data_IF_014986479396
#
_entry.id   IF_014986479396
#
_cell.length_a   1.000
_cell.length_b   1.000
_cell.length_c   1.000
_cell.angle_alpha   90.00
_cell.angle_beta   90.00
_cell.angle_gamma   90.00
#
_symmetry.space_group_name_H-M   'P 1'
#
loop_
_entity.id
_entity.type
_entity.pdbx_description
1 polymer ?
#
# COMPACT_ATOMS: atom_id res chain seq x y z
N UNK A 1 -16.29 2.45 -15.20
CA UNK A 1 -14.82 2.89 -14.79
C UNK A 1 -14.51 1.78 -16.20
N UNK A 2 -14.10 1.73 -17.54
CA UNK A 2 -13.67 0.54 -18.54
C UNK A 2 -12.17 0.57 -18.10
N UNK A 3 -11.82 -0.92 -18.29
CA UNK A 3 -10.29 -1.78 -18.00
C UNK A 3 -10.19 -1.90 -19.57
N UNK A 4 -9.01 -0.95 -19.99
CA UNK A 4 -8.04 -1.86 -21.15
C UNK A 4 -6.86 -2.76 -20.85
N UNK A 5 -6.89 -3.86 -21.56
CA UNK A 5 -6.28 -4.99 -21.45
C UNK A 5 -5.42 -4.71 -22.83
N UNK A 6 -3.82 -4.90 -22.39
CA UNK A 6 -2.80 -4.91 -23.60
C UNK A 6 -1.97 -5.78 -23.08
N UNK A 7 -0.61 -6.00 -24.14
CA UNK A 7 0.06 -7.15 -24.36
C UNK A 7 1.61 -6.71 -25.18
N UNK A 8 2.68 -7.13 -24.64
CA UNK A 8 3.70 -6.79 -24.90
C UNK A 8 5.05 -7.62 -24.37
N UNK A 9 6.13 -7.93 -25.60
CA UNK A 9 7.30 -8.42 -25.32
C UNK A 9 7.98 -8.36 -23.68
N UNK A 10 7.32 -7.28 -23.24
CA UNK A 10 8.15 -6.71 -21.86
C UNK A 10 6.44 -5.53 -20.94
N UNK A 11 7.35 -6.02 -20.18
CA UNK A 11 5.97 -4.78 -19.09
C UNK A 11 5.98 -3.70 -19.22
N UNK A 12 7.19 -2.93 -19.99
CA UNK A 12 7.02 -1.34 -20.21
C UNK A 12 6.32 -1.21 -21.39
N UNK A 13 7.08 -2.47 -22.55
CA UNK A 13 5.77 -2.23 -23.79
C UNK A 13 4.68 -2.35 -23.34
N UNK A 14 4.01 -3.05 -22.83
CA UNK A 14 2.64 -3.44 -22.40
C UNK A 14 1.89 -2.39 -21.80
N UNK A 15 2.74 -1.41 -20.94
CA UNK A 15 2.09 -0.04 -20.34
C UNK A 15 2.50 0.87 -21.15
N UNK A 16 3.34 1.20 -21.96
CA UNK A 16 3.48 2.12 -23.10
C UNK A 16 2.19 1.88 -24.36
N UNK A 17 1.58 1.00 -24.65
CA UNK A 17 1.03 0.43 -25.39
C UNK A 17 -0.77 0.99 -24.60
N UNK A 18 -0.92 0.85 -23.63
CA UNK A 18 -1.99 0.85 -22.78
C UNK A 18 -2.41 2.14 -22.60
N UNK A 19 -1.04 3.02 -22.43
CA UNK A 19 -1.33 4.47 -22.46
C UNK A 19 -1.07 5.02 -23.29
N UNK A 20 -1.27 4.81 -24.72
CA UNK A 20 -1.19 5.03 -25.90
C UNK A 20 -2.79 4.93 -26.46
N UNK A 21 -3.60 3.73 -26.22
CA UNK A 21 -4.97 3.52 -26.04
C UNK A 21 -5.69 3.86 -25.47
N UNK A 22 -5.46 4.60 -24.02
CA UNK A 22 -6.15 4.97 -22.81
C UNK A 22 -5.98 6.62 -23.23
N UNK A 23 -4.76 7.29 -24.00
CA UNK A 23 -4.58 8.96 -24.41
C UNK A 23 -4.06 9.29 -22.83
N UNK A 24 -3.86 8.92 -21.94
CA UNK A 24 -3.25 9.61 -20.90
C UNK A 24 -1.82 9.64 -20.32
N UNK A 25 -1.36 9.94 -19.58
CA UNK A 25 -0.20 10.11 -18.98
C UNK A 25 0.20 9.10 -18.11
N UNK A 26 1.58 8.67 -17.89
CA UNK A 26 1.45 7.59 -16.64
C UNK A 26 1.25 8.02 -15.75
N UNK A 27 0.86 9.20 -15.28
CA UNK A 27 0.92 9.42 -13.80
C UNK A 27 -0.45 9.33 -14.05
N UNK A 28 -1.57 9.58 -14.92
CA UNK A 28 -3.27 9.46 -14.39
C UNK A 28 -3.40 8.21 -14.72
N UNK A 29 -2.72 7.07 -15.25
CA UNK A 29 -3.45 5.99 -15.21
C UNK A 29 -2.62 4.82 -14.21
N UNK A 30 -3.97 3.99 -14.01
CA UNK A 30 -3.50 2.88 -12.99
C UNK A 30 -3.41 1.38 -13.99
N UNK A 31 -2.28 1.04 -13.34
CA UNK A 31 -1.82 -0.49 -14.17
C UNK A 31 -2.02 -1.94 -13.00
N UNK A 32 -2.23 -2.86 -13.92
CA UNK A 32 -1.99 -4.00 -13.16
C UNK A 32 -1.95 -5.40 -13.75
N UNK A 33 -0.88 -5.70 -13.75
CA UNK A 33 0.35 -6.70 -14.14
C UNK A 33 -0.84 -7.82 -14.23
N UNK A 34 -0.79 -8.75 -15.57
CA UNK A 34 -1.99 -10.01 -15.04
C UNK A 34 -0.74 -11.09 -15.34
N UNK A 35 0.27 -11.16 -16.22
CA UNK A 35 1.43 -11.89 -16.30
C UNK A 35 2.68 -11.25 -16.81
N UNK A 36 3.56 -11.70 -16.32
CA UNK A 36 5.12 -11.51 -16.35
C UNK A 36 6.07 -11.75 -17.38
N UNK A 37 6.45 -11.41 -18.11
CA UNK A 37 7.16 -12.18 -19.77
C UNK A 37 8.66 -12.84 -18.59
N UNK A 38 8.52 -13.81 -18.84
CA UNK A 38 9.48 -15.08 -18.24
C UNK A 38 10.92 -14.80 -18.74
N UNK A 39 11.99 -14.49 -18.62
CA UNK A 39 13.29 -14.10 -19.39
C UNK A 39 13.49 -15.81 -19.62
N UNK A 40 13.83 -15.66 -20.32
CA UNK A 40 14.61 -17.31 -20.78
C UNK A 40 15.93 -17.65 -20.92
N UNK A 41 16.72 -18.61 -21.04
CA UNK A 41 17.96 -18.70 -20.92
C UNK A 41 18.49 -18.47 -22.35
N UNK A 42 19.38 -17.93 -22.52
CA UNK A 42 20.13 -17.47 -24.08
C UNK A 42 19.33 -16.33 -24.79
N UNK A 43 18.85 -14.97 -23.60
CA UNK A 43 18.19 -13.98 -24.32
C UNK A 43 17.12 -14.14 -25.08
N UNK A 44 16.59 -15.30 -25.10
CA UNK A 44 14.86 -15.59 -25.85
C UNK A 44 13.99 -15.29 -24.82
N UNK A 45 13.09 -13.90 -25.04
CA UNK A 45 12.03 -14.32 -24.24
C UNK A 45 11.01 -15.14 -24.21
N UNK A 46 10.11 -15.67 -23.17
CA UNK A 46 9.51 -16.87 -23.64
C UNK A 46 7.63 -16.61 -22.86
N UNK A 47 6.91 -15.87 -23.83
CA UNK A 47 5.74 -15.37 -22.93
C UNK A 47 5.63 -13.92 -23.61
N UNK A 48 4.28 -13.65 -23.38
CA UNK A 48 3.82 -12.17 -23.50
C UNK A 48 3.75 -11.54 -22.07
N UNK A 49 3.93 -10.47 -21.81
CA UNK A 49 3.24 -9.55 -20.90
C UNK A 49 2.04 -9.15 -21.12
N UNK A 50 1.55 -9.39 -20.22
CA UNK A 50 -0.08 -8.78 -20.00
C UNK A 50 -0.70 -7.76 -18.91
N UNK A 51 -1.04 -6.61 -19.29
CA UNK A 51 -1.30 -5.14 -18.41
C UNK A 51 -2.37 -5.01 -18.58
N UNK A 52 -3.53 -4.73 -17.22
CA UNK A 52 -4.56 -3.98 -17.85
C UNK A 52 -4.35 -2.92 -17.08
N UNK A 53 -5.15 -1.61 -17.83
CA UNK A 53 -5.32 -0.34 -17.09
C UNK A 53 -6.31 0.57 -16.70
N UNK A 54 -6.45 1.46 -16.22
CA UNK A 54 -7.33 2.64 -16.27
C UNK A 54 -7.10 3.90 -16.14
N UNK A 55 -8.25 4.50 -16.58
CA UNK A 55 -7.90 6.40 -16.03
C UNK A 55 -8.32 6.14 -14.94
N UNK A 56 -6.90 7.18 -13.92
CA UNK A 56 -7.40 7.29 -12.26
C UNK A 56 -8.59 8.24 -12.51
N UNK A 57 -9.84 8.35 -11.59
CA UNK A 57 -10.55 9.90 -11.71
C UNK A 57 -9.71 10.53 -11.08
N UNK A 58 -9.58 11.16 -11.41
CA UNK A 58 -8.85 13.23 -11.50
C UNK A 58 -10.05 14.17 -10.88
N UNK A 59 -9.83 13.96 -9.46
CA UNK A 59 -10.79 15.20 -9.07
C UNK A 59 -9.67 16.54 -9.51
N UNK A 60 -10.66 17.58 -10.40
CA UNK A 60 -9.73 18.16 -11.36
C UNK A 60 -9.03 19.03 -10.69
N UNK A 61 -7.71 19.21 -10.92
CA UNK A 61 -6.51 20.08 -10.73
C UNK A 61 -6.81 21.77 -10.89
N UNK A 62 -7.02 22.51 -10.13
CA UNK A 62 -7.61 23.56 -10.30
C UNK A 62 -6.33 24.16 -11.05
N UNK A 63 -6.86 24.63 -12.36
CA UNK A 63 -6.28 25.49 -13.00
C UNK A 63 -5.43 26.34 -12.03
N UNK A 64 -4.25 26.97 -12.27
CA UNK A 64 -3.30 28.04 -11.67
C UNK A 64 -4.40 29.46 -11.83
N UNK A 65 -5.01 29.90 -11.64
CA UNK A 65 -5.92 31.28 -11.53
C UNK A 65 -4.52 32.30 -12.45
N UNK A 66 -4.35 32.17 -13.35
CA UNK A 66 -3.63 33.49 -13.75
C UNK A 66 -4.30 35.05 -14.18
N UNK A 67 -4.50 36.08 -13.39
CA UNK A 67 -5.33 37.37 -13.40
C UNK A 67 -6.02 37.41 -12.81
N UNK A 68 -7.11 38.15 -12.16
CA UNK A 68 -7.58 39.51 -12.06
C UNK A 68 -7.60 40.23 -10.85
N UNK A 69 -6.78 41.53 -10.73
CA UNK A 69 -7.64 42.27 -9.62
C UNK A 69 -8.99 42.75 -9.20
N UNK A 70 -9.24 42.90 -7.61
CA UNK A 70 -9.36 43.98 -7.26
C UNK A 70 -10.77 44.19 -6.84
N UNK A 71 -11.56 44.37 -5.74
CA UNK A 71 -11.80 44.11 -4.37
C UNK A 71 -13.21 44.41 -4.02
N UNK A 72 -13.43 43.81 -2.65
CA UNK A 72 -14.34 44.68 -1.48
C UNK A 72 -15.78 44.06 -1.79
N UNK A 73 -16.37 43.73 -0.68
CA UNK A 73 -17.79 44.15 0.07
C UNK A 73 -17.64 43.08 1.05
N UNK A 74 -17.36 43.22 2.11
CA UNK A 74 -17.86 43.95 3.65
C UNK A 74 -19.27 42.83 4.00
N UNK A 75 -19.10 42.95 5.82
CA UNK A 75 -19.10 42.29 6.89
C UNK A 75 -20.56 43.21 6.87
N UNK A 76 -21.28 42.43 7.37
CA UNK A 76 -22.63 42.47 8.91
C UNK A 76 -23.29 42.36 8.98
N UNK A 77 -24.18 41.59 9.55
CA UNK A 77 -24.50 41.33 11.35
C UNK A 77 -26.13 40.97 10.87
N UNK A 78 -26.40 40.30 11.80
CA UNK A 78 -28.06 39.67 12.20
C UNK A 78 -28.29 38.49 13.21
N UNK A 79 -27.85 39.22 14.12
CA UNK A 79 -27.94 38.64 15.32
C UNK A 79 -29.50 37.97 15.76
N UNK A 80 -29.67 36.96 16.14
CA UNK A 80 -31.02 36.56 17.21
C UNK A 80 -30.72 35.86 18.50
N UNK A 81 -31.16 36.08 19.32
CA UNK A 81 -30.85 35.65 20.90
C UNK A 81 -31.67 34.74 21.33
N UNK A 82 -30.56 33.68 22.28
CA UNK A 82 -31.37 33.32 23.50
C UNK A 82 -32.26 32.04 23.56
N UNK A 83 -32.06 30.81 24.63
CA UNK A 83 -32.21 29.52 25.08
C UNK A 83 -33.50 29.73 26.08
N UNK A 84 -33.65 28.82 26.78
CA UNK A 84 -32.52 27.36 26.56
C UNK A 84 -33.41 26.43 27.05
N UNK A 85 -33.15 25.02 27.33
CA UNK A 85 -33.55 24.07 28.34
C UNK A 85 -34.11 22.53 28.28
N UNK A 86 -32.96 21.95 28.84
CA UNK A 86 -33.06 19.67 28.82
C UNK A 86 -33.57 19.29 27.53
N UNK A 87 -32.45 18.40 27.35
CA UNK A 87 -32.48 17.32 28.88
C UNK A 87 -31.53 16.15 28.57
N UNK A 88 -30.32 16.05 29.33
CA UNK A 88 -29.79 15.01 29.81
C UNK A 88 -30.00 13.54 28.61
N UNK A 89 -29.13 13.51 27.77
CA UNK A 89 -28.86 12.12 27.27
C UNK A 89 -27.16 12.24 27.08
N UNK A 90 -27.63 10.50 28.11
CA UNK A 90 -26.60 9.74 28.36
C UNK A 90 -25.12 9.59 27.20
N UNK A 91 -23.92 10.40 27.84
CA UNK A 91 -22.74 10.46 27.71
C UNK A 91 -22.50 8.64 27.23
N UNK A 92 -22.12 8.43 26.12
CA UNK A 92 -22.10 7.76 25.06
C UNK A 92 -21.40 8.24 23.86
N UNK A 93 -19.57 8.64 23.90
CA UNK A 93 -19.08 9.37 22.28
C UNK A 93 -19.53 8.39 21.72
N UNK A 94 -19.51 8.40 20.44
CA UNK A 94 -19.16 7.54 19.74
C UNK A 94 -17.89 7.53 19.39
N UNK A 95 -17.32 6.24 19.96
CA UNK A 95 -16.33 6.03 19.44
C UNK A 95 -16.14 6.05 18.27
N UNK A 96 -14.96 7.05 17.87
CA UNK A 96 -14.66 7.25 16.51
C UNK A 96 -14.16 6.17 16.06
N UNK A 97 -15.03 5.37 15.11
CA UNK A 97 -14.34 3.87 14.44
C UNK A 97 -13.26 5.15 13.66
N UNK A 98 -12.30 4.78 13.95
CA UNK A 98 -11.23 5.19 12.60
C UNK A 98 -10.78 4.14 11.95
N UNK A 99 -11.27 5.20 10.79
CA UNK A 99 -11.55 4.39 9.80
C UNK A 99 -9.78 3.96 9.39
N UNK A 100 -9.46 3.31 9.07
CA UNK A 100 -7.63 3.14 8.68
C UNK A 100 -7.35 3.85 7.29
N UNK A 101 -7.05 5.50 7.55
CA UNK A 101 -6.55 5.68 6.48
C UNK A 101 -5.40 4.68 5.89
N UNK A 102 -5.36 3.99 5.23
CA UNK A 102 -4.07 3.04 4.26
C UNK A 102 -4.40 4.16 3.43
N UNK A 103 -3.68 5.23 3.47
CA UNK A 103 -3.13 5.84 2.05
C UNK A 103 -1.89 4.93 2.07
N UNK A 104 -1.42 3.50 1.46
CA UNK A 104 -1.04 3.11 0.83
C UNK A 104 -0.30 3.31 0.19
N UNK A 105 0.79 4.72 0.05
CA UNK A 105 1.90 4.96 -1.30
C UNK A 105 2.35 3.41 -1.37
N UNK A 106 2.80 2.77 -2.51
CA UNK A 106 3.13 1.41 -3.21
C UNK A 106 4.87 1.51 -1.59
N UNK A 107 4.93 0.67 -1.17
CA UNK A 107 5.63 0.22 -0.37
C UNK A 107 6.49 -0.84 -0.86
N UNK A 108 8.08 -0.29 -1.27
CA UNK A 108 8.73 -0.70 -2.01
C UNK A 108 8.94 -2.41 -1.01
N UNK A 109 9.05 -3.66 -1.75
CA UNK A 109 8.94 -5.16 -0.75
C UNK A 109 10.24 -5.09 -0.40
N UNK A 110 11.45 -4.51 -0.91
CA UNK A 110 12.84 -4.64 -0.05
C UNK A 110 12.61 -3.60 1.49
N UNK A 111 11.81 -2.73 0.91
CA UNK A 111 11.77 -2.29 2.48
C UNK A 111 10.81 -3.03 3.75
N UNK A 112 9.99 -3.64 3.25
CA UNK A 112 9.20 -4.31 4.16
C UNK A 112 10.03 -6.36 4.42
N UNK A 113 10.91 -6.11 3.60
CA UNK A 113 11.46 -7.51 3.83
C UNK A 113 12.74 -7.02 4.98
N UNK A 114 13.47 -5.71 4.79
CA UNK A 114 14.06 -5.28 5.85
C UNK A 114 13.30 -5.10 7.25
N UNK A 115 12.78 -4.95 7.50
CA UNK A 115 11.83 -4.34 8.20
C UNK A 115 11.35 -5.74 8.61
N UNK A 116 10.84 -6.58 8.20
CA UNK A 116 10.43 -8.15 9.04
C UNK A 116 11.55 -8.66 9.28
N UNK A 117 13.02 -8.17 8.45
CA UNK A 117 13.95 -8.96 9.69
C UNK A 117 14.95 -9.22 10.21
N UNK A 118 14.29 -7.04 10.49
CA UNK A 118 14.91 -7.14 11.76
C UNK A 118 14.43 -7.18 12.61
N UNK A 119 12.63 -7.29 12.54
CA UNK A 119 12.14 -7.93 13.75
C UNK A 119 11.66 -9.14 14.25
N UNK A 120 12.26 -10.00 13.14
CA UNK A 120 12.58 -11.67 13.67
C UNK A 120 13.66 -11.78 14.22
N UNK A 121 14.70 -10.97 13.69
CA UNK A 121 16.48 -10.98 14.25
C UNK A 121 16.19 -10.38 16.64
N UNK A 122 15.69 -9.84 16.23
CA UNK A 122 14.88 -9.38 17.74
C UNK A 122 14.34 -9.76 18.40
N UNK A 123 13.37 -10.76 17.54
CA UNK A 123 12.60 -11.63 18.62
C UNK A 123 13.34 -13.09 18.57
N UNK A 124 14.47 -13.66 18.03
CA UNK A 124 15.79 -14.51 18.09
C UNK A 124 16.06 -14.32 19.52
N UNK A 125 16.63 -13.05 19.76
CA UNK A 125 17.43 -12.76 20.65
C UNK A 125 16.40 -12.51 21.47
N UNK A 126 15.45 -11.61 21.74
CA UNK A 126 14.42 -12.24 22.92
C UNK A 126 14.18 -13.39 23.56
N UNK A 127 13.89 -14.31 22.80
CA UNK A 127 13.62 -15.47 23.37
C UNK A 127 15.04 -16.32 23.35
N UNK A 128 16.06 -15.87 23.26
CA UNK A 128 17.39 -16.57 23.85
C UNK A 128 17.92 -17.78 22.61
N UNK A 129 16.67 -17.57 21.43
CA UNK A 129 17.17 -18.68 20.77
C UNK A 129 18.67 -18.27 19.70
N UNK A 130 19.60 -19.10 19.11
CA UNK A 130 20.57 -19.24 18.50
C UNK A 130 20.09 -19.01 17.38
N UNK A 131 19.86 -18.58 16.07
CA UNK A 131 19.80 -18.68 14.72
C UNK A 131 20.22 -17.16 13.83
N UNK A 132 19.64 -17.25 12.68
CA UNK A 132 19.87 -16.60 11.43
C UNK A 132 18.54 -16.17 10.56
N UNK A 133 18.15 -14.85 10.31
CA UNK A 133 17.42 -15.05 9.48
C UNK A 133 17.39 -14.37 8.17
N UNK A 134 17.19 -14.80 7.20
CA UNK A 134 17.50 -14.34 5.66
C UNK A 134 15.96 -14.25 4.70
N UNK A 135 15.83 -13.20 3.68
CA UNK A 135 15.03 -12.78 3.51
C UNK A 135 15.27 -13.06 1.91
N UNK A 136 14.47 -13.03 0.82
CA UNK A 136 14.40 -13.40 -0.91
C UNK A 136 13.21 -12.40 -1.29
N UNK A 137 12.98 -11.84 -2.02
CA UNK A 137 12.53 -10.82 -2.35
C UNK A 137 11.94 -11.19 -4.16
N UNK A 138 10.60 -11.64 -3.94
CA UNK A 138 10.55 -12.58 -5.56
C UNK A 138 9.24 -11.25 -6.36
N UNK A 139 9.43 -10.79 -6.99
CA UNK A 139 8.63 -10.11 -7.08
C UNK A 139 7.46 -8.62 -6.17
N UNK A 140 6.57 -9.18 -5.82
CA UNK A 140 5.43 -8.93 -4.82
C UNK A 140 5.64 -9.49 -3.01
N UNK A 141 6.47 -11.08 -3.73
CA UNK A 141 6.44 -12.05 -2.37
C UNK A 141 7.81 -11.54 -2.26
N UNK A 142 7.56 -11.62 -0.62
CA UNK A 142 8.95 -11.94 0.50
C UNK A 142 8.88 -13.29 1.20
N UNK A 143 9.63 -13.85 1.01
CA UNK A 143 10.21 -15.31 1.38
C UNK A 143 11.13 -15.11 2.70
N UNK A 144 10.67 -15.73 4.03
CA UNK A 144 12.12 -15.14 5.26
C UNK A 144 12.53 -16.75 5.12
N UNK A 145 13.44 -16.68 5.75
CA UNK A 145 13.81 -18.14 6.15
C UNK A 145 14.33 -17.53 7.83
N UNK A 146 13.92 -18.66 8.67
CA UNK A 146 14.38 -18.59 10.16
C UNK A 146 15.16 -19.77 10.39
N UNK A 147 16.16 -19.77 10.42
CA UNK A 147 16.98 -21.19 11.04
C UNK A 147 17.75 -21.05 12.33
N UNK A 148 17.84 -21.95 13.20
CA UNK A 148 18.45 -21.79 14.30
C UNK A 148 18.14 -23.37 15.10
N UNK A 149 18.95 -23.10 16.55
CA UNK A 149 18.41 -24.44 17.30
C UNK A 149 17.45 -23.38 18.39
N UNK A 150 16.14 -24.36 17.86
CA UNK A 150 15.15 -24.18 18.80
C UNK A 150 13.71 -23.32 18.39
N UNK A 151 14.17 -23.02 16.95
CA UNK A 151 13.24 -22.28 16.21
C UNK A 151 11.56 -23.10 15.61
N UNK A 152 11.60 -24.71 16.11
CA UNK A 152 11.02 -25.26 15.98
C UNK A 152 9.89 -24.81 17.03
N UNK A 153 10.23 -23.49 18.26
CA UNK A 153 9.14 -23.47 18.72
C UNK A 153 8.30 -22.33 18.41
N UNK A 154 8.71 -21.65 17.28
CA UNK A 154 7.62 -20.68 16.93
C UNK A 154 6.52 -21.42 15.77
N UNK A 155 6.83 -22.56 15.50
CA UNK A 155 5.87 -23.51 14.97
C UNK A 155 4.34 -23.74 15.38
N UNK A 156 4.47 -23.93 16.67
CA UNK A 156 3.45 -24.46 17.61
C UNK A 156 2.62 -25.54 17.21
N UNK A 157 1.36 -25.61 17.81
CA UNK A 157 0.68 -26.73 17.34
C UNK A 157 -0.22 -26.53 16.18
N UNK A 158 -0.06 -27.35 15.55
CA UNK A 158 -0.78 -27.27 13.86
C UNK A 158 -0.22 -25.74 13.38
N UNK A 159 0.87 -25.61 13.15
CA UNK A 159 1.19 -24.32 13.05
C UNK A 159 0.66 -23.01 13.75
N UNK A 160 -0.34 -22.96 14.48
CA UNK A 160 -0.80 -21.81 15.36
C UNK A 160 0.38 -20.61 15.67
N UNK A 161 1.35 -20.64 15.93
CA UNK A 161 2.36 -19.87 16.43
C UNK A 161 2.76 -19.18 15.37
N UNK A 162 3.05 -20.24 14.73
CA UNK A 162 4.16 -19.63 12.99
C UNK A 162 2.92 -18.64 12.32
N UNK A 163 1.58 -18.72 12.30
CA UNK A 163 0.43 -17.61 11.63
C UNK A 163 0.51 -16.74 12.21
N UNK A 164 0.19 -16.56 13.65
CA UNK A 164 0.46 -15.78 14.48
C UNK A 164 1.75 -14.76 13.98
N UNK A 165 3.07 -15.29 14.23
CA UNK A 165 3.91 -14.53 13.83
C UNK A 165 4.27 -14.01 12.70
N UNK A 166 3.88 -15.00 11.33
CA UNK A 166 3.40 -14.22 9.81
C UNK A 166 2.50 -13.14 10.35
N UNK A 167 1.50 -12.94 10.80
CA UNK A 167 0.82 -11.80 10.97
C UNK A 167 1.28 -10.75 11.95
N UNK A 168 1.90 -10.70 12.71
CA UNK A 168 2.48 -10.06 13.85
C UNK A 168 3.90 -9.54 12.67
N UNK A 169 4.69 -9.85 11.90
CA UNK A 169 5.35 -9.65 11.16
C UNK A 169 5.01 -8.57 10.04
N UNK A 170 4.18 -9.16 9.02
CA UNK A 170 3.09 -8.16 8.40
C UNK A 170 2.66 -6.97 9.17
N UNK A 171 1.92 -6.74 10.47
CA UNK A 171 1.48 -5.67 10.87
C UNK A 171 3.11 -5.01 11.43
N UNK A 172 3.96 -5.51 12.00
CA UNK A 172 4.73 -5.13 12.40
C UNK A 172 6.14 -4.29 10.85
N UNK A 173 5.72 -4.53 10.21
CA UNK A 173 6.44 -3.99 8.76
C UNK A 173 5.37 -2.65 7.85
N UNK A 174 4.34 -3.58 8.03
CA UNK A 174 3.00 -2.20 7.89
C UNK A 174 3.41 -0.81 8.69
N UNK A 175 3.06 -0.91 9.19
CA UNK A 175 3.53 0.32 10.69
C UNK A 175 4.49 1.11 10.63
N UNK A 176 5.75 0.50 10.18
CA UNK A 176 7.11 0.71 10.16
C UNK A 176 6.92 1.74 8.85
N UNK A 177 6.28 1.35 7.97
CA UNK A 177 6.50 1.59 6.72
C UNK A 177 4.96 3.12 6.80
N UNK A 178 4.30 3.11 7.32
CA UNK A 178 3.29 3.90 7.65
C UNK A 178 3.39 5.42 8.41
N UNK A 179 4.61 5.57 9.03
CA UNK A 179 4.55 6.77 9.68
C UNK A 179 5.33 7.15 9.07
N UNK A 180 5.31 7.72 7.77
CA UNK A 180 6.41 8.45 6.95
C UNK A 180 5.77 9.19 5.90
#
# INVERSE_FOLDING_TARGET
MEWVETTGDTIEEAKSAALDQLGVAEDDAEFEVLEEPKQGLFGRTRGEARVRARVRPTSPRAKADRRDRGPKREKRQGESKRGPRKERSTERAPRAEREPKTNTTPIDPTTVSAAATTFLEGLLVASNIRGSVSATVSGEDIDINVDGDGVSMYVGAKGATLMALQDLTRVVSQRRLGDH
#
